data_IF_090844472252
#
_entry.id   IF_090844472252
#
_cell.length_a   1.000
_cell.length_b   1.000
_cell.length_c   1.000
_cell.angle_alpha   90.00
_cell.angle_beta   90.00
_cell.angle_gamma   90.00
#
_symmetry.space_group_name_H-M   'P 1'
#
loop_
_entity.id
_entity.type
_entity.pdbx_description
1 polymer ?
#
# COMPACT_ATOMS: atom_id res chain seq x y z
N UNK A 1 -2.81 8.40 -15.47
CA UNK A 1 -2.20 7.93 -16.45
C UNK A 1 -0.58 8.88 -16.91
N UNK A 2 -0.85 10.27 -16.58
CA UNK A 2 1.09 10.72 -16.61
C UNK A 2 1.98 10.34 -15.82
N UNK A 3 1.46 9.15 -14.76
CA UNK A 3 2.73 9.09 -13.61
C UNK A 3 3.23 7.59 -14.33
N UNK A 4 2.11 6.94 -15.08
CA UNK A 4 3.17 5.41 -15.55
C UNK A 4 4.03 6.09 -16.78
N UNK A 5 4.66 7.22 -17.42
CA UNK A 5 5.58 7.71 -18.08
C UNK A 5 6.84 7.50 -17.57
N UNK A 6 6.44 7.63 -15.80
CA UNK A 6 8.05 7.40 -14.95
C UNK A 6 8.33 5.94 -15.28
N UNK A 7 7.66 4.95 -15.50
CA UNK A 7 7.76 3.44 -15.39
C UNK A 7 9.10 2.98 -16.14
N UNK A 8 10.10 2.57 -15.83
CA UNK A 8 11.37 1.75 -16.83
C UNK A 8 11.15 0.62 -17.13
N UNK A 9 11.49 -0.18 -18.02
CA UNK A 9 11.19 -1.42 -19.05
C UNK A 9 11.67 -2.50 -18.18
N UNK A 10 12.53 -2.43 -17.15
CA UNK A 10 13.12 -3.34 -16.12
C UNK A 10 12.34 -3.09 -14.74
N UNK A 11 10.82 -2.22 -14.83
CA UNK A 11 10.14 -1.90 -13.67
C UNK A 11 10.48 -1.68 -12.42
N UNK A 12 11.50 -0.81 -12.29
CA UNK A 12 12.14 0.40 -11.87
C UNK A 12 11.43 1.76 -12.15
N UNK A 13 11.53 3.23 -11.92
CA UNK A 13 11.01 4.43 -11.85
C UNK A 13 11.49 5.11 -11.96
N UNK A 14 11.45 6.58 -12.90
CA UNK A 14 12.15 7.51 -12.37
C UNK A 14 12.01 8.20 -11.32
N UNK A 15 13.16 9.31 -10.80
CA UNK A 15 12.40 9.17 -9.17
C UNK A 15 12.60 10.91 -8.67
N UNK A 16 13.10 11.58 -10.18
CA UNK A 16 12.77 12.89 -10.15
C UNK A 16 11.97 13.60 -11.44
N UNK A 17 10.67 13.66 -11.05
CA UNK A 17 9.43 14.26 -11.61
C UNK A 17 10.23 15.44 -12.07
N UNK A 18 9.28 15.84 -13.42
CA UNK A 18 9.64 17.36 -14.09
C UNK A 18 8.82 18.15 -13.76
N UNK A 19 8.53 19.50 -14.40
CA UNK A 19 7.46 20.47 -14.20
C UNK A 19 6.05 20.38 -15.50
N UNK A 20 6.62 19.27 -16.05
CA UNK A 20 5.68 19.29 -17.03
C UNK A 20 4.44 18.00 -16.92
N UNK A 21 3.56 17.69 -16.82
CA UNK A 21 2.32 16.99 -16.84
C UNK A 21 3.36 15.42 -17.67
N UNK A 22 3.53 14.27 -16.62
CA UNK A 22 4.39 13.18 -17.36
C UNK A 22 5.78 13.14 -17.68
N UNK A 23 6.31 14.36 -17.47
CA UNK A 23 7.74 14.69 -17.67
C UNK A 23 8.54 14.02 -16.73
N UNK A 24 9.48 13.22 -16.82
CA UNK A 24 10.43 12.60 -16.01
C UNK A 24 11.64 13.26 -16.56
N UNK A 25 13.18 13.23 -15.19
CA UNK A 25 13.99 13.83 -15.60
C UNK A 25 15.23 12.43 -15.34
N UNK A 26 15.87 12.39 -15.83
CA UNK A 26 17.08 11.54 -15.77
C UNK A 26 18.06 11.53 -14.53
N UNK A 27 18.85 11.24 -13.90
CA UNK A 27 19.86 11.89 -12.92
C UNK A 27 20.82 12.04 -13.49
N UNK A 28 21.58 13.04 -13.09
CA UNK A 28 23.16 13.82 -13.35
C UNK A 28 24.16 13.70 -12.99
N UNK A 29 23.91 12.72 -11.21
CA UNK A 29 25.43 12.50 -10.47
C UNK A 29 25.42 11.49 -9.93
N UNK A 30 24.87 10.57 -10.26
CA UNK A 30 25.64 9.33 -10.61
C UNK A 30 24.95 8.29 -9.38
N UNK A 31 24.40 9.63 -8.45
CA UNK A 31 24.02 8.80 -7.19
C UNK A 31 22.60 8.48 -7.38
N UNK A 32 22.05 7.17 -7.65
CA UNK A 32 21.08 6.58 -8.00
C UNK A 32 20.59 5.39 -6.91
N UNK A 33 19.69 5.73 -6.47
CA UNK A 33 18.72 4.59 -5.78
C UNK A 33 17.56 4.28 -5.85
N UNK A 34 17.23 2.80 -5.98
CA UNK A 34 15.85 2.48 -6.45
C UNK A 34 15.45 2.07 -4.54
N UNK A 35 14.10 2.88 -4.75
CA UNK A 35 13.17 2.10 -3.47
C UNK A 35 12.38 0.55 -3.86
N UNK A 36 11.94 0.07 -2.84
CA UNK A 36 11.91 -1.61 -3.72
C UNK A 36 10.00 -1.40 -3.33
N UNK A 37 9.44 -0.68 -2.93
CA UNK A 37 8.09 -0.13 -2.56
C UNK A 37 7.71 0.66 -3.89
N UNK A 38 8.71 1.80 -4.65
CA UNK A 38 7.84 2.32 -5.52
C UNK A 38 6.94 1.55 -6.30
N UNK A 39 7.02 0.06 -6.97
CA UNK A 39 6.54 -0.46 -7.31
C UNK A 39 5.16 -1.01 -6.95
N UNK A 40 5.38 -0.93 -5.88
CA UNK A 40 3.51 -1.79 -5.05
C UNK A 40 2.44 -0.72 -5.23
N UNK A 41 2.71 0.76 -4.59
CA UNK A 41 1.80 1.82 -4.94
C UNK A 41 0.91 2.17 -5.70
N UNK A 42 1.34 2.01 -7.27
CA UNK A 42 0.55 2.75 -8.10
C UNK A 42 -0.65 1.77 -8.47
N UNK A 43 -0.37 0.49 -8.17
CA UNK A 43 -1.37 -0.55 -8.42
C UNK A 43 -2.82 -0.11 -7.17
N UNK A 44 -2.31 0.04 -5.93
CA UNK A 44 -3.43 0.89 -5.08
C UNK A 44 -4.11 1.86 -5.74
N UNK A 45 -3.15 2.55 -6.09
CA UNK A 45 -4.10 4.06 -6.62
C UNK A 45 -4.91 3.97 -7.37
N UNK A 46 -4.88 3.14 -8.62
CA UNK A 46 -5.07 2.65 -10.04
C UNK A 46 -6.26 1.55 -9.53
N UNK A 47 -6.30 0.68 -8.32
CA UNK A 47 -7.90 0.15 -7.83
C UNK A 47 -8.74 1.08 -7.18
N UNK A 48 -8.14 1.85 -6.55
CA UNK A 48 -9.23 2.68 -5.71
C UNK A 48 -9.86 3.55 -7.08
N UNK A 49 -9.08 4.21 -8.06
CA UNK A 49 -9.88 4.96 -8.66
C UNK A 49 -11.25 4.19 -9.77
N UNK A 50 -10.28 2.79 -9.89
CA UNK A 50 -11.48 1.87 -10.80
C UNK A 50 -12.69 1.54 -9.72
N UNK A 51 -12.52 1.28 -8.24
CA UNK A 51 -13.41 0.81 -7.58
C UNK A 51 -14.41 1.97 -7.44
N UNK A 52 -13.73 3.70 -7.45
CA UNK A 52 -14.63 4.60 -7.18
C UNK A 52 -15.39 4.87 -8.81
N UNK A 53 -15.16 4.62 -9.43
CA UNK A 53 -15.34 5.54 -10.86
C UNK A 53 -15.98 4.34 -11.92
N UNK A 54 -15.72 2.79 -11.70
CA UNK A 54 -15.99 1.77 -12.50
C UNK A 54 -15.27 1.58 -13.97
N UNK A 55 -14.22 2.75 -14.06
CA UNK A 55 -13.94 2.90 -15.27
C UNK A 55 -12.53 2.01 -15.59
N UNK A 56 -12.46 0.67 -15.64
CA UNK A 56 -11.59 -0.01 -16.24
C UNK A 56 -11.15 0.07 -17.54
N UNK A 57 -11.68 0.83 -18.55
CA UNK A 57 -10.99 1.52 -19.62
C UNK A 57 -9.93 2.35 -19.01
N UNK A 58 -9.44 2.80 -18.28
CA UNK A 58 -7.78 3.37 -17.74
C UNK A 58 -7.14 1.77 -17.91
N UNK A 59 -7.16 0.79 -17.54
CA UNK A 59 -6.38 -0.17 -17.70
C UNK A 59 -5.48 -0.49 -19.20
N UNK A 60 -6.85 -0.42 -20.27
CA UNK A 60 -5.80 -0.36 -21.86
C UNK A 60 -5.78 0.89 -22.12
N UNK A 61 -5.91 1.91 -21.53
CA UNK A 61 -4.94 3.25 -21.83
C UNK A 61 -3.38 3.08 -23.00
N UNK A 62 -2.70 3.65 -23.28
CA UNK A 62 -1.34 3.33 -23.30
C UNK A 62 -1.23 4.26 -22.77
N UNK A 63 0.77 4.39 -22.85
CA UNK A 63 1.46 4.92 -22.64
C UNK A 63 3.19 4.59 -22.48
N UNK A 64 3.98 5.18 -22.75
CA UNK A 64 5.54 5.34 -22.92
C UNK A 64 6.21 4.81 -21.65
N UNK A 65 7.47 4.06 -21.65
CA UNK A 65 8.36 3.36 -20.67
C UNK A 65 9.08 4.78 -20.45
N UNK A 66 9.58 5.06 -19.53
CA UNK A 66 10.95 6.13 -18.86
C UNK A 66 12.22 5.02 -19.44
N UNK A 67 12.88 5.38 -20.34
CA UNK A 67 14.46 5.14 -20.29
C UNK A 67 15.62 6.02 -19.94
N UNK A 68 16.67 5.87 -19.16
CA UNK A 68 17.59 6.64 -19.68
C UNK A 68 18.54 5.77 -19.37
N UNK A 69 20.29 6.34 -18.77
CA UNK A 69 21.53 5.31 -18.92
C UNK A 69 21.63 4.25 -18.15
N UNK A 70 20.48 4.11 -17.21
CA UNK A 70 20.43 2.88 -16.16
C UNK A 70 19.72 2.21 -16.30
N UNK A 71 20.36 1.05 -16.05
CA UNK A 71 19.39 -0.33 -16.29
C UNK A 71 19.37 -1.23 -14.98
N UNK A 72 18.70 -2.58 -15.04
CA UNK A 72 18.65 -3.17 -13.79
C UNK A 72 18.65 -2.92 -12.27
N UNK A 73 17.39 -2.33 -12.33
CA UNK A 73 17.55 -1.30 -11.49
C UNK A 73 18.95 -0.03 -10.75
N UNK A 74 19.23 0.40 -12.08
CA UNK A 74 20.13 0.94 -11.70
C UNK A 74 21.70 0.31 -11.32
N UNK A 75 21.71 -1.18 -11.52
CA UNK A 75 23.12 -1.60 -11.21
C UNK A 75 24.22 -1.97 -12.29
N UNK A 76 23.55 -1.81 -13.73
CA UNK A 76 24.34 -1.10 -14.60
C UNK A 76 24.40 0.07 -15.76
N UNK A 77 25.19 0.70 -16.73
CA UNK A 77 24.65 1.37 -17.43
C UNK A 77 24.92 0.95 -18.58
N UNK A 78 23.95 1.74 -19.32
CA UNK A 78 24.25 2.00 -20.78
C UNK A 78 24.64 3.13 -21.77
N UNK A 79 24.65 3.65 -22.96
CA UNK A 79 25.11 5.10 -23.36
C UNK A 79 23.77 5.44 -23.58
N UNK A 80 23.46 6.84 -22.85
CA UNK A 80 22.90 7.49 -22.73
C UNK A 80 21.64 8.11 -24.13
N UNK A 81 20.74 7.98 -24.37
CA UNK A 81 19.79 8.40 -24.96
C UNK A 81 19.39 9.78 -25.38
N UNK A 82 19.35 10.17 -26.86
CA UNK A 82 18.77 11.38 -26.54
C UNK A 82 17.37 11.66 -26.45
N UNK A 83 16.42 11.03 -26.04
CA UNK A 83 14.87 11.23 -25.46
C UNK A 83 15.31 9.80 -24.42
N UNK A 84 14.17 10.41 -23.23
CA UNK A 84 13.96 10.07 -22.03
C UNK A 84 12.86 8.90 -22.35
N UNK A 85 12.92 7.93 -23.27
CA UNK A 85 11.83 7.04 -23.40
C UNK A 85 12.20 5.72 -24.29
N UNK A 86 11.75 4.87 -23.56
CA UNK A 86 11.87 3.39 -24.58
C UNK A 86 11.46 3.20 -25.54
N UNK A 87 12.43 2.83 -26.69
CA UNK A 87 12.32 2.82 -27.86
C UNK A 87 12.41 1.24 -28.36
N UNK A 88 11.55 1.00 -29.56
CA UNK A 88 11.71 -0.64 -29.85
C UNK A 88 12.91 -0.44 -30.94
N UNK A 89 13.03 -1.58 -31.64
CA UNK A 89 13.96 -1.98 -32.69
C UNK A 89 14.31 -1.26 -33.47
N UNK A 90 13.15 -0.05 -34.00
CA UNK A 90 13.00 0.76 -35.09
C UNK A 90 13.68 2.16 -34.27
N UNK A 91 14.36 2.29 -33.70
CA UNK A 91 14.61 4.04 -32.74
C UNK A 91 12.59 4.58 -32.12
N UNK A 92 12.15 3.89 -32.50
CA UNK A 92 10.23 4.59 -32.05
C UNK A 92 9.99 4.17 -30.57
N UNK A 93 9.47 5.42 -30.45
CA UNK A 93 8.99 5.29 -29.05
C UNK A 93 8.18 4.22 -28.30
N UNK A 94 8.60 3.09 -27.46
CA UNK A 94 7.63 2.49 -27.60
C UNK A 94 6.30 2.28 -26.04
N UNK A 95 4.85 1.91 -26.49
CA UNK A 95 4.00 2.50 -26.11
C UNK A 95 2.90 1.14 -25.11
N UNK A 96 3.16 0.77 -23.97
CA UNK A 96 2.32 -0.58 -23.45
C UNK A 96 0.79 0.22 -22.44
N UNK A 97 0.37 -0.86 -22.43
CA UNK A 97 -0.97 -0.38 -21.97
C UNK A 97 -0.76 -0.46 -20.26
N UNK A 98 -1.77 0.81 -19.38
CA UNK A 98 -1.23 0.93 -17.93
C UNK A 98 -1.71 -0.65 -17.53
N UNK A 99 -2.18 -1.25 -17.44
CA UNK A 99 -2.53 -2.72 -17.17
C UNK A 99 -0.74 -3.50 -17.54
N UNK A 100 0.16 -3.08 -18.28
CA UNK A 100 1.11 -3.91 -18.71
C UNK A 100 2.16 -3.30 -17.98
N UNK A 101 2.30 -2.13 -17.43
CA UNK A 101 2.85 -1.27 -16.31
C UNK A 101 2.90 -2.10 -15.23
N UNK A 102 1.85 -1.98 -15.27
CA UNK A 102 1.11 -2.87 -13.43
C UNK A 102 1.82 -4.05 -13.55
N UNK A 103 1.64 -5.00 -14.66
CA UNK A 103 1.91 -6.18 -14.36
C UNK A 103 3.70 -6.59 -14.39
N UNK A 104 4.42 -5.45 -15.52
CA UNK A 104 6.10 -5.39 -14.71
C UNK A 104 6.09 -4.92 -13.79
N UNK A 105 5.69 -3.93 -13.07
CA UNK A 105 5.78 -3.30 -11.50
C UNK A 105 6.22 -4.90 -10.70
N UNK A 106 4.85 -4.99 -10.42
CA UNK A 106 4.51 -6.10 -9.52
C UNK A 106 5.78 -7.55 -9.66
N UNK A 107 5.48 -8.10 -11.37
CA UNK A 107 5.99 -9.21 -11.52
C UNK A 107 7.47 -9.20 -11.02
N UNK A 108 8.37 -8.00 -11.83
CA UNK A 108 9.45 -7.94 -11.05
C UNK A 108 9.32 -7.34 -9.46
N UNK A 109 8.92 -7.02 -8.90
CA UNK A 109 9.06 -6.77 -7.62
C UNK A 109 8.76 -8.12 -6.71
N UNK A 110 7.80 -9.31 -6.95
CA UNK A 110 8.11 -10.09 -6.57
C UNK A 110 8.91 -11.43 -6.93
N UNK A 111 9.82 -11.14 -8.04
CA UNK A 111 11.35 -11.89 -8.33
C UNK A 111 11.98 -11.65 -7.67
N UNK A 112 12.37 -10.08 -7.49
CA UNK A 112 13.53 -9.61 -7.20
C UNK A 112 13.65 -9.72 -5.68
N UNK A 113 14.08 -11.40 -5.78
CA UNK A 113 14.06 -11.62 -3.98
C UNK A 113 15.39 -11.94 -3.87
N UNK A 114 15.78 -11.61 -2.09
CA UNK A 114 17.05 -12.06 -1.41
C UNK A 114 17.23 -13.39 -1.08
N UNK A 115 18.38 -14.07 -0.20
CA UNK A 115 18.43 -14.93 0.12
C UNK A 115 17.58 -16.19 0.83
N UNK A 116 16.53 -15.56 1.39
CA UNK A 116 15.58 -15.99 2.37
C UNK A 116 14.07 -16.25 1.95
N UNK A 117 13.81 -15.83 0.36
CA UNK A 117 12.77 -15.87 -0.48
C UNK A 117 12.12 -14.89 0.14
N UNK A 118 12.42 -13.83 0.53
CA UNK A 118 11.90 -12.23 0.24
C UNK A 118 11.94 -11.37 -0.31
N UNK A 119 10.82 -10.02 -0.81
CA UNK A 119 11.63 -9.17 -2.13
C UNK A 119 12.83 -8.19 -1.30
N UNK A 120 13.73 -8.35 -2.52
CA UNK A 120 15.25 -7.74 -1.55
C UNK A 120 14.83 -6.52 -1.48
N UNK A 121 15.33 -5.47 -0.59
CA UNK A 121 15.57 -4.25 0.27
C UNK A 121 15.60 -3.01 -0.61
N UNK A 122 16.75 -3.47 -1.97
CA UNK A 122 17.18 -2.47 -2.55
C UNK A 122 18.21 -1.50 -1.58
N UNK A 123 17.68 -0.06 -2.45
CA UNK A 123 18.16 1.07 -1.24
C UNK A 123 17.32 1.53 -0.24
N UNK A 124 16.80 1.17 -0.17
CA UNK A 124 14.79 1.41 1.25
C UNK A 124 13.61 0.84 0.38
N UNK A 125 12.66 1.01 1.51
CA UNK A 125 11.38 0.63 1.27
C UNK A 125 10.51 2.01 1.46
N UNK A 126 9.29 1.82 1.84
CA UNK A 126 8.79 3.29 2.75
C UNK A 126 9.17 3.97 3.63
N UNK A 127 10.21 3.17 4.72
CA UNK A 127 11.55 3.95 4.98
C UNK A 127 12.22 3.96 4.94
N UNK A 128 12.63 5.68 4.77
CA UNK A 128 13.58 5.47 3.60
C UNK A 128 14.99 5.84 4.14
N UNK A 129 15.15 5.61 6.04
CA UNK A 129 15.84 5.56 6.73
C UNK A 129 16.46 3.89 6.88
N UNK A 130 16.13 3.04 5.89
CA UNK A 130 16.66 1.47 5.86
C UNK A 130 17.52 1.31 4.52
N UNK A 131 18.32 2.42 4.74
CA UNK A 131 19.51 2.71 3.04
C UNK A 131 21.04 1.82 3.45
N UNK A 132 21.13 0.88 4.13
CA UNK A 132 22.18 0.46 4.34
C UNK A 132 22.33 -1.17 4.28
N UNK A 133 21.30 -1.30 3.46
CA UNK A 133 21.34 -3.25 3.83
C UNK A 133 21.27 -3.45 2.13
N UNK A 134 21.54 -2.84 1.91
CA UNK A 134 21.69 -3.23 -0.35
C UNK A 134 22.25 -4.68 -0.69
N UNK A 135 22.94 -5.27 -0.04
CA UNK A 135 23.51 -5.97 -0.57
C UNK A 135 22.43 -7.88 -0.54
N UNK A 136 22.43 -7.98 0.85
CA UNK A 136 21.39 -9.06 1.67
C UNK A 136 20.18 -8.47 2.02
N UNK A 137 19.46 -7.07 2.08
CA UNK A 137 18.40 -6.58 3.11
C UNK A 137 17.25 -7.43 2.08
N UNK A 138 16.44 -7.53 2.78
CA UNK A 138 15.22 -8.17 2.38
C UNK A 138 14.11 -7.63 3.12
N UNK A 139 13.19 -6.79 2.67
CA UNK A 139 11.54 -6.38 2.95
C UNK A 139 10.04 -6.98 2.84
N UNK A 140 10.10 -8.29 4.26
CA UNK A 140 8.83 -8.66 4.43
C UNK A 140 8.14 -8.28 4.14
N UNK A 141 7.93 -6.66 4.46
CA UNK A 141 6.71 -5.76 4.83
C UNK A 141 6.51 -5.76 3.09
N UNK A 142 6.86 -5.64 2.29
CA UNK A 142 6.69 -5.01 0.83
C UNK A 142 6.55 -6.27 -0.06
N UNK A 143 6.54 -7.44 0.22
CA UNK A 143 6.83 -9.07 -0.18
C UNK A 143 5.08 -9.12 0.23
N UNK A 144 5.07 -9.24 1.52
CA UNK A 144 3.08 -8.73 1.51
C UNK A 144 1.96 -8.09 0.23
N UNK A 145 2.81 -7.01 -0.01
CA UNK A 145 2.41 -6.06 -0.86
C UNK A 145 2.37 -6.27 -1.97
N UNK A 146 3.52 -7.11 -2.67
CA UNK A 146 3.57 -7.74 -4.31
C UNK A 146 2.60 -8.82 -4.32
N UNK A 147 2.47 -9.88 -2.98
CA UNK A 147 1.77 -10.63 -3.13
C UNK A 147 0.47 -10.32 -3.40
N UNK A 148 0.29 -9.57 -2.59
CA UNK A 148 -1.53 -9.04 -2.36
C UNK A 148 -1.35 -8.56 -4.00
N UNK A 149 -0.78 -7.53 -4.27
CA UNK A 149 -0.99 -6.83 -5.56
C UNK A 149 -1.19 -8.15 -7.16
N UNK A 150 -0.46 -9.08 -7.01
CA UNK A 150 -0.80 -10.15 -8.23
C UNK A 150 -2.24 -10.72 -8.08
N UNK A 151 -2.96 -10.79 -6.75
CA UNK A 151 -4.29 -11.07 -6.40
C UNK A 151 -4.97 -9.36 -6.77
N UNK A 152 -4.50 -8.50 -6.46
CA UNK A 152 -5.67 -7.39 -7.21
C UNK A 152 -5.43 -7.02 -8.86
N UNK A 153 -4.51 -7.46 -9.01
CA UNK A 153 -3.99 -7.79 -10.67
C UNK A 153 -5.00 -8.60 -11.51
N UNK A 154 -5.16 -9.55 -10.80
CA UNK A 154 -5.94 -10.98 -11.39
C UNK A 154 -7.41 -10.44 -10.78
N UNK A 155 -8.00 -10.28 -9.95
CA UNK A 155 -9.31 -9.74 -9.96
C UNK A 155 -9.78 -8.56 -10.79
N UNK A 156 -8.95 -7.33 -11.36
CA UNK A 156 -9.08 -6.24 -12.50
C UNK A 156 -9.09 -6.51 -13.42
N UNK A 157 -8.26 -8.12 -13.90
CA UNK A 157 -8.11 -8.40 -15.63
C UNK A 157 -9.01 -9.53 -15.80
N UNK A 158 -10.17 -9.58 -14.55
CA UNK A 158 -11.32 -10.94 -14.63
C UNK A 158 -12.27 -9.94 -15.34
N UNK A 159 -12.29 -8.53 -14.65
CA UNK A 159 -13.06 -7.76 -15.03
C UNK A 159 -13.28 -7.22 -16.64
N UNK A 160 -11.93 -7.11 -17.35
CA UNK A 160 -11.94 -6.72 -18.65
C UNK A 160 -13.01 -7.63 -19.84
N UNK A 161 -12.94 -6.90 -20.52
CA UNK A 161 -13.89 -7.57 -21.47
C UNK A 161 -13.20 -8.53 -22.32
N UNK A 162 -12.00 -8.20 -22.63
CA UNK A 162 -11.18 -8.79 -23.71
C UNK A 162 -10.60 -10.10 -23.22
N UNK A 163 -10.80 -11.40 -24.25
CA UNK A 163 -10.15 -12.60 -23.49
C UNK A 163 -9.39 -12.71 -23.47
N UNK A 164 -8.02 -11.48 -24.58
CA UNK A 164 -6.53 -11.12 -24.57
C UNK A 164 -6.20 -10.43 -24.04
N UNK A 165 -5.21 -10.17 -23.46
CA UNK A 165 -4.28 -9.38 -23.12
C UNK A 165 -3.07 -8.88 -23.55
N UNK A 166 -2.86 -7.81 -24.07
CA UNK A 166 -1.35 -7.50 -25.17
C UNK A 166 -0.67 -7.29 -24.34
N UNK A 167 0.90 -7.81 -24.50
CA UNK A 167 1.75 -7.53 -23.52
C UNK A 167 3.19 -7.34 -24.31
N UNK A 168 4.57 -6.81 -23.94
CA UNK A 168 5.53 -7.24 -24.66
C UNK A 168 6.53 -8.84 -24.30
N UNK A 169 6.34 -8.86 -25.55
CA UNK A 169 7.18 -10.32 -25.03
C UNK A 169 7.73 -11.26 -24.05
N UNK A 170 8.91 -10.23 -23.29
CA UNK A 170 9.45 -10.54 -22.24
C UNK A 170 9.36 -10.66 -20.83
N UNK A 171 7.89 -9.81 -21.06
CA UNK A 171 7.13 -10.05 -20.19
C UNK A 171 6.39 -11.72 -19.47
N UNK A 172 6.15 -12.29 -20.74
CA UNK A 172 6.50 -14.01 -20.25
C UNK A 172 7.06 -14.70 -19.20
N UNK A 173 8.31 -14.39 -19.30
CA UNK A 173 9.22 -14.66 -18.81
C UNK A 173 8.58 -14.61 -17.21
N UNK A 174 7.94 -13.57 -16.43
CA UNK A 174 7.96 -13.12 -15.50
C UNK A 174 6.75 -14.02 -15.48
N UNK A 175 5.82 -14.77 -15.55
CA UNK A 175 4.78 -15.60 -15.02
C UNK A 175 5.10 -16.89 -14.40
N UNK A 176 6.27 -17.26 -14.96
CA UNK A 176 6.66 -18.77 -14.62
C UNK A 176 7.54 -18.33 -12.96
N UNK A 177 7.26 -19.73 -11.77
CA UNK A 177 7.25 -19.77 -10.74
C UNK A 177 8.64 -19.48 -10.32
N UNK A 178 9.84 -19.66 -11.03
CA UNK A 178 11.03 -19.38 -10.47
C UNK A 178 11.76 -18.75 -11.31
N UNK A 179 11.93 -17.12 -11.39
CA UNK A 179 12.49 -16.59 -12.74
C UNK A 179 13.70 -15.89 -12.00
N UNK A 180 15.14 -16.16 -12.94
CA UNK A 180 16.65 -15.71 -12.33
C UNK A 180 16.27 -13.99 -12.79
N UNK A 181 16.14 -13.00 -12.22
CA UNK A 181 16.05 -11.63 -12.33
C UNK A 181 16.88 -10.74 -13.17
N UNK A 182 17.89 -11.42 -13.39
CA UNK A 182 18.81 -10.60 -13.81
C UNK A 182 18.91 -10.84 -15.14
N UNK A 183 18.35 -12.31 -15.99
CA UNK A 183 18.30 -12.88 -17.10
C UNK A 183 17.11 -12.03 -17.55
N UNK A 184 15.51 -11.65 -16.71
CA UNK A 184 15.10 -11.09 -17.41
C UNK A 184 15.36 -9.40 -17.53
N UNK A 185 16.07 -8.85 -16.83
CA UNK A 185 16.37 -7.37 -16.62
C UNK A 185 17.59 -7.19 -18.47
N UNK A 186 18.67 -8.80 -18.63
CA UNK A 186 19.42 -8.77 -19.58
C UNK A 186 18.65 -8.71 -20.73
N UNK A 187 17.23 -9.47 -21.11
CA UNK A 187 16.66 -9.39 -22.12
C UNK A 187 16.23 -8.05 -22.09
N UNK A 188 15.22 -7.43 -21.40
CA UNK A 188 14.93 -5.79 -21.59
C UNK A 188 15.70 -4.96 -21.76
N UNK A 189 17.21 -5.10 -21.46
CA UNK A 189 18.07 -3.96 -21.46
C UNK A 189 18.40 -4.04 -23.13
N UNK A 190 17.94 -4.77 -23.90
CA UNK A 190 18.19 -4.97 -25.30
C UNK A 190 16.71 -5.06 -25.88
N UNK A 191 15.83 -4.19 -25.61
CA UNK A 191 14.16 -4.37 -25.81
C UNK A 191 14.27 -4.22 -26.92
N UNK A 192 13.02 -4.63 -27.87
CA UNK A 192 12.97 -5.17 -29.37
C UNK A 192 11.31 -4.47 -29.94
N UNK A 193 10.57 -4.11 -28.66
CA UNK A 193 9.26 -4.02 -29.08
C UNK A 193 8.22 -4.92 -29.38
N UNK A 194 8.69 -6.04 -29.57
CA UNK A 194 7.88 -7.18 -29.83
C UNK A 194 6.91 -7.60 -28.60
N UNK A 195 5.43 -7.65 -29.05
CA UNK A 195 3.87 -8.36 -28.40
C UNK A 195 3.84 -9.65 -28.42
N UNK A 196 2.82 -10.02 -27.43
CA UNK A 196 2.49 -11.24 -27.36
C UNK A 196 0.97 -10.87 -26.97
N UNK A 197 0.03 -12.09 -27.25
CA UNK A 197 -1.13 -12.00 -26.69
C UNK A 197 -1.02 -13.26 -25.60
N UNK A 198 -1.72 -12.85 -24.29
CA UNK A 198 -1.87 -13.87 -23.20
C UNK A 198 -2.97 -14.16 -23.07
N UNK A 199 -3.86 -15.23 -22.86
CA UNK A 199 -4.93 -15.68 -22.51
C UNK A 199 -5.38 -15.25 -21.51
N UNK A 200 -6.32 -14.58 -21.12
CA UNK A 200 -7.08 -13.97 -19.93
C UNK A 200 -6.75 -14.83 -18.34
N UNK A 201 -7.19 -16.24 -19.00
CA UNK A 201 -7.73 -16.90 -17.98
C UNK A 201 -6.29 -17.45 -17.29
N UNK A 202 -5.21 -17.65 -18.36
CA UNK A 202 -4.02 -18.24 -18.22
C UNK A 202 -3.48 -17.21 -17.27
N UNK A 203 -3.53 -15.80 -17.74
CA UNK A 203 -2.68 -15.17 -16.90
C UNK A 203 -3.36 -14.82 -15.65
N UNK A 204 -4.83 -14.94 -15.31
CA UNK A 204 -4.89 -15.00 -14.25
C UNK A 204 -4.94 -15.80 -13.30
N UNK A 205 -4.76 -17.11 -13.62
CA UNK A 205 -4.20 -18.47 -12.67
C UNK A 205 -3.34 -18.26 -12.69
N UNK A 206 -1.68 -17.67 -13.72
CA UNK A 206 -0.49 -17.41 -13.28
C UNK A 206 -0.88 -16.59 -12.44
N UNK A 207 -1.21 -15.44 -11.67
CA UNK A 207 -0.78 -13.96 -10.98
C UNK A 207 -1.75 -14.94 -9.42
N UNK A 208 -2.40 -15.69 -9.16
CA UNK A 208 -3.48 -15.99 -8.63
C UNK A 208 -2.48 -17.38 -7.88
N UNK A 209 -1.88 -18.28 -8.93
CA UNK A 209 -0.48 -19.07 -8.25
C UNK A 209 0.21 -18.32 -7.50
N UNK A 210 1.31 -17.40 -8.31
CA UNK A 210 2.47 -17.04 -7.96
C UNK A 210 2.01 -16.08 -6.52
N UNK A 211 0.69 -15.48 -6.09
CA UNK A 211 0.43 -14.75 -5.05
C UNK A 211 0.49 -15.92 -3.47
N UNK A 212 -0.90 -17.04 -4.31
CA UNK A 212 -0.73 -17.84 -3.09
C UNK A 212 0.95 -18.69 -3.09
N UNK A 213 1.48 -18.82 -3.42
CA UNK A 213 2.56 -19.54 -2.92
C UNK A 213 3.62 -18.67 -2.13
N UNK A 214 3.35 -17.52 -2.56
CA UNK A 214 4.67 -15.80 -1.99
C UNK A 214 3.44 -15.20 -0.54
N UNK A 215 2.33 -15.91 -0.36
CA UNK A 215 1.75 -15.84 0.69
C UNK A 215 1.74 -16.74 1.61
N UNK A 216 1.29 -18.02 1.32
CA UNK A 216 1.72 -19.18 1.71
C UNK A 216 3.46 -18.80 2.62
N UNK A 217 4.44 -18.78 1.92
CA UNK A 217 5.84 -18.22 2.26
C UNK A 217 5.72 -17.37 3.79
N UNK A 218 4.94 -16.34 3.59
CA UNK A 218 5.34 -15.38 4.44
C UNK A 218 4.43 -15.92 5.98
N UNK A 219 3.27 -16.53 5.23
CA UNK A 219 2.51 -16.87 6.53
C UNK A 219 3.18 -18.22 7.60
N UNK A 220 4.22 -18.82 6.64
CA UNK A 220 4.72 -19.88 7.17
C UNK A 220 6.08 -19.73 7.69
N UNK A 221 6.87 -18.88 6.99
CA UNK A 221 8.51 -18.49 6.90
C UNK A 221 9.02 -17.11 7.96
N UNK A 222 7.75 -16.04 7.66
CA UNK A 222 7.96 -14.95 8.11
C UNK A 222 7.52 -14.84 9.39
N UNK A 223 5.96 -15.42 10.05
CA UNK A 223 4.80 -15.30 10.73
C UNK A 223 5.97 -16.03 12.20
N UNK A 224 6.57 -15.39 13.05
CA UNK A 224 7.31 -15.85 14.52
C UNK A 224 6.62 -15.38 15.41
N UNK A 225 6.57 -16.21 16.52
CA UNK A 225 6.53 -15.25 18.05
C UNK A 225 4.84 -14.31 18.37
N UNK A 226 4.21 -14.82 17.54
CA UNK A 226 2.43 -14.25 16.73
C UNK A 226 2.88 -12.90 16.20
N UNK A 227 3.88 -12.58 15.59
CA UNK A 227 3.96 -11.45 14.69
C UNK A 227 4.46 -11.59 14.00
N UNK A 228 4.83 -10.82 12.28
CA UNK A 228 5.60 -11.08 11.16
C UNK A 228 7.24 -10.20 11.61
N UNK A 229 8.08 -11.03 11.08
CA UNK A 229 9.46 -10.58 11.22
C UNK A 229 9.55 -9.04 10.29
N UNK A 230 9.87 -8.24 10.33
CA UNK A 230 9.79 -7.27 9.14
C UNK A 230 11.00 -7.00 7.87
N UNK A 231 12.37 -7.32 8.24
CA UNK A 231 13.32 -7.33 7.80
C UNK A 231 14.67 -8.38 8.41
N UNK A 232 15.15 -8.62 6.75
CA UNK A 232 16.52 -9.08 7.09
C UNK A 232 17.30 -8.18 6.94
N UNK A 233 18.51 -7.95 7.57
CA UNK A 233 19.44 -7.09 7.59
C UNK A 233 20.86 -7.40 6.41
N UNK A 234 21.79 -6.19 6.48
CA UNK A 234 22.65 -6.47 5.06
C UNK A 234 23.57 -7.58 5.68
N UNK A 235 23.52 -8.35 7.04
CA UNK A 235 24.03 -8.92 6.91
C UNK A 235 23.39 -10.95 6.48
N UNK A 236 21.93 -10.57 6.29
CA UNK A 236 20.99 -11.37 5.93
C UNK A 236 20.32 -12.10 7.31
N UNK A 237 20.87 -11.51 8.24
CA UNK A 237 19.94 -11.52 9.96
C UNK A 237 18.90 -10.97 10.18
N UNK A 238 17.68 -11.67 10.60
CA UNK A 238 16.67 -10.60 11.06
C UNK A 238 16.52 -9.83 11.53
N UNK A 239 16.82 -8.44 11.08
CA UNK A 239 16.59 -7.52 12.17
C UNK A 239 16.07 -7.10 13.69
N UNK A 240 15.25 -8.29 13.89
CA UNK A 240 14.30 -8.18 15.10
C UNK A 240 14.89 -9.00 15.75
N UNK A 241 14.38 -9.33 17.13
CA UNK A 241 14.40 -10.38 17.78
C UNK A 241 13.41 -10.68 18.76
N UNK A 242 13.08 -12.03 19.17
CA UNK A 242 12.27 -12.04 20.33
C UNK A 242 11.66 -11.03 21.09
N UNK A 243 12.06 -10.01 21.01
CA UNK A 243 11.31 -8.76 22.14
C UNK A 243 11.44 -7.45 21.59
N UNK A 244 11.92 -7.32 20.31
CA UNK A 244 11.97 -6.09 19.32
C UNK A 244 10.42 -6.59 18.03
N UNK A 245 10.71 -5.54 17.63
CA UNK A 245 9.37 -5.67 16.72
C UNK A 245 9.44 -4.67 16.27
N UNK A 246 9.13 -4.12 14.46
CA UNK A 246 8.93 -3.12 13.80
C UNK A 246 7.26 -2.89 13.18
N UNK A 247 6.82 -2.28 13.19
CA UNK A 247 5.23 -1.53 12.96
C UNK A 247 4.95 -2.14 11.44
N UNK A 248 5.75 -1.97 10.75
CA UNK A 248 5.99 -1.90 9.00
C UNK A 248 5.46 -2.89 8.98
N UNK A 249 6.18 -4.11 9.14
CA UNK A 249 5.63 -5.31 8.68
C UNK A 249 4.43 -6.02 9.27
N UNK A 250 4.18 -5.97 10.12
CA UNK A 250 2.57 -5.66 10.65
C UNK A 250 1.46 -5.42 9.63
N UNK A 251 1.90 -3.53 10.05
CA UNK A 251 1.45 -2.90 8.80
C UNK A 251 0.85 -3.47 7.36
N UNK A 252 2.09 -3.62 7.03
CA UNK A 252 1.74 -4.59 5.26
C UNK A 252 0.83 -6.06 5.25
N UNK A 253 1.47 -6.49 6.54
CA UNK A 253 0.80 -7.64 6.29
C UNK A 253 -0.77 -7.78 6.49
N UNK A 254 -1.49 -6.67 7.22
CA UNK A 254 -2.68 -6.05 7.47
C UNK A 254 -3.15 -5.50 6.30
N UNK A 255 -2.75 -4.49 5.85
CA UNK A 255 -2.99 -3.65 4.76
C UNK A 255 -3.20 -5.00 3.19
N UNK A 256 -2.23 -5.66 3.28
CA UNK A 256 -2.19 -6.28 2.08
C UNK A 256 -3.02 -7.44 2.09
N UNK A 257 -3.84 -7.59 3.64
CA UNK A 257 -4.78 -8.86 3.69
C UNK A 257 -4.36 -10.48 2.98
N UNK A 258 -2.86 -10.40 3.73
CA UNK A 258 -2.43 -11.66 3.40
C UNK A 258 -1.91 -12.81 5.21
N UNK A 259 -1.88 -11.77 6.33
CA UNK A 259 -2.02 -12.48 7.55
C UNK A 259 -3.65 -13.42 7.52
N UNK A 260 -3.43 -14.30 8.26
CA UNK A 260 -4.94 -15.32 8.49
C UNK A 260 -5.56 -14.53 9.76
N UNK A 261 -7.11 -14.72 9.81
CA UNK A 261 -7.45 -13.94 10.52
C UNK A 261 -7.06 -13.98 11.79
N UNK A 262 -6.78 -15.35 12.23
CA UNK A 262 -5.87 -15.55 13.69
C UNK A 262 -4.73 -15.40 14.19
N UNK A 263 -3.46 -14.73 12.66
CA UNK A 263 -2.45 -14.17 12.69
C UNK A 263 -2.38 -12.88 13.03
N UNK A 264 -4.08 -12.33 12.13
CA UNK A 264 -4.40 -10.99 12.59
C UNK A 264 -4.33 -10.37 14.28
N UNK A 265 -5.22 -10.86 14.55
CA UNK A 265 -5.88 -11.19 16.28
C UNK A 265 -4.34 -11.32 16.94
N UNK A 266 -3.58 -12.40 16.63
CA UNK A 266 -2.34 -12.59 17.42
C UNK A 266 -1.36 -11.24 17.07
N UNK A 267 -1.09 -10.84 16.16
CA UNK A 267 -0.22 -9.81 15.81
C UNK A 267 -0.94 -8.46 16.31
N UNK A 268 -2.34 -8.06 16.34
CA UNK A 268 -2.77 -7.02 17.20
C UNK A 268 -2.35 -7.18 18.90
N UNK A 269 -2.87 -7.95 19.29
CA UNK A 269 -2.14 -8.39 20.29
C UNK A 269 -0.59 -8.13 21.14
N UNK A 270 0.32 -8.66 20.12
CA UNK A 270 1.76 -8.71 20.52
C UNK A 270 2.13 -7.17 19.86
N UNK A 271 1.53 -6.66 18.85
CA UNK A 271 2.35 -5.12 18.75
C UNK A 271 1.81 -4.27 19.23
N UNK A 272 0.33 -4.88 20.09
CA UNK A 272 0.14 -3.38 21.10
C UNK A 272 0.54 -3.65 22.41
N UNK A 273 1.21 -4.61 22.91
CA UNK A 273 1.91 -5.53 24.52
C UNK A 273 3.50 -4.41 24.00
N UNK A 274 4.16 -4.23 23.13
CA UNK A 274 5.38 -4.36 22.82
C UNK A 274 5.77 -3.11 21.98
N UNK A 275 4.88 -2.13 21.45
CA UNK A 275 5.02 -0.91 20.85
C UNK A 275 3.61 0.19 20.53
N UNK A 276 2.49 -0.26 21.84
CA UNK A 276 2.30 0.91 22.27
C UNK A 276 2.54 1.46 23.23
N UNK A 277 2.45 3.15 23.29
CA UNK A 277 2.71 3.84 23.75
C UNK A 277 1.45 5.11 24.25
N UNK A 278 0.29 5.13 24.98
CA UNK A 278 -0.58 5.69 25.19
C UNK A 278 -0.26 7.67 25.46
N UNK A 279 0.73 7.51 25.95
CA UNK A 279 1.08 9.03 26.25
C UNK A 279 1.99 9.61 25.58
N UNK A 280 2.77 8.78 24.54
CA UNK A 280 3.22 10.02 23.53
C UNK A 280 2.45 10.17 22.45
N UNK A 281 1.15 9.25 22.18
CA UNK A 281 0.06 9.00 21.10
C UNK A 281 -0.23 8.15 20.04
N UNK A 282 0.31 6.85 20.69
CA UNK A 282 0.33 5.54 19.71
C UNK A 282 1.34 4.25 20.04
N UNK A 283 1.04 4.24 18.47
CA UNK A 283 2.29 3.11 18.20
C UNK A 283 3.65 3.31 17.93
N UNK A 284 5.01 3.26 18.69
CA UNK A 284 6.24 3.56 18.11
C UNK A 284 6.26 2.66 16.69
N UNK A 285 7.11 3.57 16.05
CA UNK A 285 7.73 2.43 14.55
C UNK A 285 8.63 1.58 14.51
N UNK A 286 9.22 1.34 15.27
CA UNK A 286 10.18 0.25 16.18
C UNK A 286 10.43 -0.27 17.50
N UNK A 287 11.00 -1.03 17.93
CA UNK A 287 11.37 -1.10 19.54
C UNK A 287 12.53 -0.13 19.53
N UNK A 288 12.69 -0.17 20.51
CA UNK A 288 14.23 0.26 21.05
C UNK A 288 15.40 -0.46 21.07
N UNK A 289 16.33 -0.58 19.77
CA UNK A 289 17.24 -1.71 19.63
C UNK A 289 18.68 -1.50 20.61
N UNK A 290 18.75 -0.24 21.56
CA UNK A 290 19.42 -0.29 22.33
C UNK A 290 21.04 -0.02 21.57
N UNK A 291 21.25 -0.17 20.02
CA UNK A 291 22.15 -0.20 19.32
C UNK A 291 21.90 0.88 17.95
N UNK A 292 23.44 1.23 17.48
CA UNK A 292 23.00 1.96 15.96
C UNK A 292 23.20 0.98 14.94
N UNK A 293 21.82 0.66 14.06
CA UNK A 293 22.19 -0.80 13.29
C UNK A 293 23.05 0.02 11.89
N UNK A 294 23.97 -0.09 12.10
CA UNK A 294 24.87 0.30 10.53
C UNK A 294 24.97 -0.85 9.35
N UNK A 295 24.07 -2.17 9.93
CA UNK A 295 23.93 -3.14 9.09
C UNK A 295 22.71 -3.07 8.40
N UNK A 296 21.61 -2.17 8.66
CA UNK A 296 20.15 -1.89 8.49
C UNK A 296 19.96 -0.57 7.94
N UNK A 297 20.54 0.52 8.60
CA UNK A 297 20.14 1.72 7.95
C UNK A 297 20.43 3.23 8.95
N UNK A 298 20.69 4.11 8.55
CA UNK A 298 20.67 5.35 9.07
C UNK A 298 19.46 6.09 9.95
N UNK A 299 18.38 5.72 10.12
CA UNK A 299 17.29 5.71 10.50
C UNK A 299 17.88 5.73 11.97
N UNK A 300 18.91 4.47 12.68
CA UNK A 300 18.72 3.77 13.77
C UNK A 300 20.01 4.90 14.56
N UNK A 301 20.55 6.19 13.72
CA UNK A 301 21.15 7.01 14.38
C UNK A 301 21.19 8.22 14.71
N UNK A 302 19.49 8.48 14.75
CA UNK A 302 18.68 8.99 15.32
C UNK A 302 18.27 8.65 16.75
N UNK A 303 17.91 9.89 17.46
CA UNK A 303 17.79 9.53 18.89
C UNK A 303 16.65 8.71 18.55
N UNK A 304 16.43 7.57 19.82
CA UNK A 304 15.35 6.84 19.78
C UNK A 304 13.71 7.77 20.02
N UNK A 305 12.81 7.92 19.95
CA UNK A 305 11.58 7.80 19.31
C UNK A 305 11.84 9.31 18.67
N UNK A 306 12.62 9.56 17.53
CA UNK A 306 12.50 10.85 16.48
C UNK A 306 12.78 10.14 15.19
N UNK A 307 11.84 10.76 14.29
CA UNK A 307 11.64 10.11 12.66
C UNK A 307 11.59 8.80 12.67
N UNK A 308 12.26 8.06 12.09
CA UNK A 308 12.13 6.71 11.42
C UNK A 308 12.72 5.65 12.45
N UNK A 309 12.93 6.46 13.57
CA UNK A 309 14.17 5.60 14.90
C UNK A 309 12.84 5.51 15.81
N UNK A 310 11.57 4.83 15.74
CA UNK A 310 11.02 4.77 17.39
C UNK A 310 9.99 5.38 17.29
N UNK A 311 9.79 6.36 16.78
CA UNK A 311 8.30 7.70 16.95
C UNK A 311 7.70 7.03 16.82
N UNK A 312 6.28 8.01 17.24
CA UNK A 312 4.85 7.45 16.44
C UNK A 312 4.95 8.27 15.42
N UNK A 313 5.19 7.39 14.27
CA UNK A 313 5.30 7.76 13.11
C UNK A 313 3.72 7.90 12.36
N UNK A 314 3.38 9.00 12.12
CA UNK A 314 1.81 8.98 12.02
C UNK A 314 1.30 8.21 10.65
N UNK A 315 2.21 8.40 9.87
CA UNK A 315 1.88 7.64 8.40
C UNK A 315 1.82 6.27 8.82
N UNK A 316 2.71 5.23 9.03
CA UNK A 316 2.41 4.30 9.76
C UNK A 316 1.47 3.65 10.70
N UNK A 317 1.19 4.67 12.22
CA UNK A 317 0.31 4.56 12.67
C UNK A 317 -1.03 4.25 12.27
N UNK A 318 -1.97 5.31 10.89
CA UNK A 318 -2.72 5.49 10.60
C UNK A 318 -2.82 4.29 9.46
N UNK A 319 -1.56 3.95 8.51
CA UNK A 319 -2.05 2.44 8.28
C UNK A 319 -1.85 1.29 8.59
N UNK A 320 -1.52 1.27 9.53
CA UNK A 320 -1.93 -0.20 10.66
C UNK A 320 -2.99 -0.13 11.30
N UNK A 321 -4.05 1.21 10.97
CA UNK A 321 -5.35 1.35 11.81
C UNK A 321 -6.04 0.83 10.91
N UNK A 322 -5.44 1.68 9.30
CA UNK A 322 -6.04 1.11 8.50
C UNK A 322 -6.99 -0.52 8.02
N UNK A 323 -5.63 -0.90 8.11
CA UNK A 323 -4.91 -2.68 8.14
C UNK A 323 -6.12 -2.86 9.47
N UNK A 324 -6.08 -3.03 10.57
CA UNK A 324 -6.90 -3.27 11.84
C UNK A 324 -8.71 -3.56 11.37
N UNK A 325 -8.72 -2.74 10.49
CA UNK A 325 -9.89 -2.62 10.61
C UNK A 325 -10.91 -3.19 9.06
N UNK A 326 -10.01 -3.34 8.19
CA UNK A 326 -10.08 -4.50 7.25
C UNK A 326 -10.54 -5.59 7.64
N UNK A 327 -9.71 -6.08 8.78
CA UNK A 327 -10.04 -7.38 9.75
C UNK A 327 -10.98 -7.42 10.62
N UNK A 328 -11.76 -6.14 10.81
CA UNK A 328 -12.89 -6.00 11.70
C UNK A 328 -12.18 -5.83 12.71
N UNK A 329 -11.25 -5.78 13.44
CA UNK A 329 -9.89 -5.38 14.83
C UNK A 329 -10.60 -3.63 14.84
N UNK A 330 -11.88 -3.77 15.21
CA UNK A 330 -12.14 -2.21 15.28
C UNK A 330 -12.07 -1.95 16.73
N UNK A 331 -11.85 -2.22 17.74
CA UNK A 331 -10.98 -1.32 19.07
C UNK A 331 -9.94 -1.55 19.49
N UNK A 332 -9.14 -2.01 18.08
CA UNK A 332 -7.48 -2.07 17.71
C UNK A 332 -7.19 -1.30 17.01
N UNK A 333 -8.06 -0.90 16.11
CA UNK A 333 -7.91 -0.01 15.11
C UNK A 333 -8.93 1.52 15.58
N UNK A 334 -9.00 1.72 16.43
CA UNK A 334 -9.83 2.74 17.19
C UNK A 334 -8.55 3.66 18.01
N UNK A 335 -7.81 2.34 18.46
CA UNK A 335 -7.44 2.46 19.59
C UNK A 335 -5.80 3.26 18.74
N UNK A 336 -5.37 2.80 17.82
CA UNK A 336 -4.47 3.24 17.29
C UNK A 336 -4.33 4.64 16.53
N UNK A 337 -5.92 5.09 16.06
CA UNK A 337 -6.25 5.94 15.06
C UNK A 337 -6.47 7.06 15.96
N UNK A 338 -7.26 7.01 16.98
CA UNK A 338 -7.61 8.13 17.62
C UNK A 338 -6.42 8.25 18.98
N UNK A 339 -6.07 7.59 19.32
CA UNK A 339 -4.61 8.03 20.23
C UNK A 339 -3.75 8.81 19.87
N UNK A 340 -3.37 8.70 18.34
CA UNK A 340 -2.69 9.52 17.76
C UNK A 340 -3.71 11.22 17.53
N UNK A 341 -4.86 10.49 16.85
CA UNK A 341 -5.62 12.00 16.88
C UNK A 341 -5.61 13.01 17.73
N UNK A 342 -6.23 12.45 19.65
CA UNK A 342 -5.95 12.85 20.59
C UNK A 342 -4.82 13.49 21.27
N UNK A 343 -3.23 12.97 20.54
CA UNK A 343 -2.13 13.44 20.72
C UNK A 343 -2.10 14.54 19.71
N UNK A 344 -2.67 14.76 19.15
CA UNK A 344 -2.64 15.84 18.04
C UNK A 344 -2.84 16.93 19.04
N UNK A 345 -4.50 16.79 18.97
CA UNK A 345 -5.14 18.12 19.91
C UNK A 345 -5.16 18.07 21.52
N UNK A 346 -3.40 17.92 21.67
CA UNK A 346 -3.15 18.45 23.18
C UNK A 346 -2.41 19.65 23.00
N UNK A 347 -2.35 20.74 24.16
CA UNK A 347 -1.58 21.78 24.16
C UNK A 347 -0.45 21.65 24.10
N UNK A 348 0.12 20.54 25.31
CA UNK A 348 1.65 19.96 24.84
C UNK A 348 2.29 19.63 23.75
N UNK A 349 1.27 18.71 22.54
CA UNK A 349 1.67 18.08 21.42
C UNK A 349 2.31 19.42 20.57
N UNK A 350 2.36 20.61 20.91
CA UNK A 350 2.60 22.24 20.27
C UNK A 350 2.21 21.97 18.61
N UNK A 351 1.35 21.13 18.54
CA UNK A 351 0.42 21.32 17.24
C UNK A 351 -0.93 22.06 17.35
N UNK A 352 -1.09 22.78 16.25
CA UNK A 352 -2.20 23.33 16.14
C UNK A 352 -3.41 22.32 15.49
N UNK A 353 -4.55 22.96 14.67
CA UNK A 353 -5.11 21.68 14.35
C UNK A 353 -4.34 21.24 13.03
N UNK A 354 -4.55 19.36 12.96
CA UNK A 354 -3.44 18.96 11.94
C UNK A 354 -2.72 17.73 13.06
N UNK A 355 -2.99 16.54 12.18
CA UNK A 355 -1.83 15.73 12.59
C UNK A 355 -0.62 16.02 12.10
N UNK A 356 0.71 15.40 13.04
CA UNK A 356 2.10 15.44 12.71
C UNK A 356 2.85 14.84 11.55
N UNK A 357 3.70 14.59 10.91
CA UNK A 357 4.34 13.48 10.68
C UNK A 357 4.48 12.75 11.27
N UNK A 358 5.33 13.17 12.71
CA UNK A 358 5.42 12.01 14.28
C UNK A 358 5.19 12.65 15.08
N UNK A 359 5.09 12.17 16.54
CA UNK A 359 5.08 12.54 17.70
C UNK A 359 7.03 12.12 18.20
N UNK A 360 7.44 13.18 19.17
CA UNK A 360 9.07 12.65 19.85
C UNK A 360 8.72 12.19 21.36
N UNK A 361 10.05 11.75 21.93
CA UNK A 361 10.20 11.41 22.77
C UNK A 361 9.38 11.72 24.01
N UNK A 362 8.71 13.84 23.53
CA UNK A 362 8.01 14.00 24.68
C UNK A 362 6.31 14.39 24.23
N UNK A 363 6.24 13.54 23.22
CA UNK A 363 5.07 13.89 22.54
C UNK A 363 4.71 14.98 21.91
N UNK A 364 6.12 15.50 21.48
CA UNK A 364 5.92 16.80 20.97
C UNK A 364 5.90 16.64 19.18
N UNK A 365 4.66 17.29 18.91
CA UNK A 365 4.34 16.99 17.16
C UNK A 365 5.29 17.67 16.28
N UNK A 366 6.29 17.17 15.03
CA UNK A 366 7.06 17.57 14.34
C UNK A 366 6.57 17.22 13.04
N UNK A 367 7.36 18.13 12.06
CA UNK A 367 6.88 18.10 10.76
C UNK A 367 5.40 18.42 10.36
N UNK A 368 4.85 19.25 10.75
CA UNK A 368 3.64 19.93 10.40
C UNK A 368 2.70 19.57 9.08
N UNK A 369 1.43 19.68 9.38
CA UNK A 369 0.72 19.78 7.68
C UNK A 369 0.76 19.27 6.16
N UNK A 370 2.18 19.03 6.14
CA UNK A 370 2.48 18.05 4.57
C UNK A 370 2.36 16.54 4.61
N UNK A 371 2.57 15.78 6.14
CA UNK A 371 2.39 14.19 6.10
C UNK A 371 1.32 13.95 5.23
N UNK A 372 2.20 12.80 4.48
CA UNK A 372 1.38 11.74 3.80
C UNK A 372 -0.15 11.08 4.71
N UNK A 373 0.18 10.94 5.94
CA UNK A 373 -0.80 10.35 7.18
C UNK A 373 -1.87 11.23 6.77
N UNK A 374 -1.95 12.35 6.85
CA UNK A 374 -3.27 12.63 6.61
C UNK A 374 -4.54 12.82 5.09
N UNK A 375 -3.92 11.82 4.29
CA UNK A 375 -4.78 11.20 2.93
C UNK A 375 -5.27 10.24 3.81
N UNK A 376 -4.15 9.10 4.53
CA UNK A 376 -4.32 7.93 4.74
C UNK A 376 -5.62 7.89 5.86
N UNK A 377 -5.69 9.02 7.14
CA UNK A 377 -6.28 9.29 7.63
C UNK A 377 -8.17 9.70 7.29
N UNK A 378 -8.24 10.72 6.35
CA UNK A 378 -9.10 10.68 5.54
C UNK A 378 -9.68 9.35 4.86
N UNK A 379 -9.12 8.18 4.37
CA UNK A 379 -9.21 7.33 3.45
C UNK A 379 -9.74 6.34 4.76
N UNK A 380 -8.84 6.23 5.88
CA UNK A 380 -9.36 5.25 6.94
C UNK A 380 -11.24 5.66 7.45
N UNK A 381 -11.52 6.96 7.60
CA UNK A 381 -12.24 7.54 8.49
C UNK A 381 -13.77 7.41 6.89
N UNK A 382 -13.38 7.83 5.89
CA UNK A 382 -14.53 7.47 4.75
C UNK A 382 -14.60 5.86 4.57
N UNK A 383 -13.42 5.16 4.03
CA UNK A 383 -13.63 3.52 3.89
C UNK A 383 -13.87 2.69 4.81
N UNK A 384 -13.18 2.66 5.49
CA UNK A 384 -13.52 2.12 6.44
C UNK A 384 -14.80 2.21 7.88
N UNK A 385 -14.24 2.94 8.50
CA UNK A 385 -14.90 3.39 10.28
C UNK A 385 -16.43 4.22 9.19
N UNK A 386 -16.47 4.77 8.51
CA UNK A 386 -17.99 5.07 7.62
C UNK A 386 -18.46 3.99 7.09
N UNK A 387 -17.87 3.12 6.49
CA UNK A 387 -17.65 1.96 5.59
C UNK A 387 -18.56 2.17 3.96
N UNK A 388 -18.13 3.27 3.56
CA UNK A 388 -17.76 3.78 2.29
C UNK A 388 -17.46 2.89 1.55
N UNK A 389 -17.74 1.54 1.15
CA UNK A 389 -17.11 0.66 -0.20
C UNK A 389 -17.15 0.73 -1.27
N UNK A 390 -16.78 1.04 -2.46
CA UNK A 390 -16.93 1.38 -3.76
C UNK A 390 -16.23 -0.08 -3.90
N UNK A 391 -16.60 -0.56 -5.12
CA UNK A 391 -16.36 -2.11 -6.24
C UNK A 391 -17.06 -1.66 -7.63
N UNK A 392 -15.61 -1.37 -8.43
CA UNK A 392 -16.31 -1.18 -9.97
C UNK A 392 -17.52 -0.07 -10.17
N UNK A 393 -17.58 1.25 -9.37
CA UNK A 393 -18.10 1.86 -9.80
C UNK A 393 -19.92 1.32 -8.80
N UNK A 394 -19.84 0.57 -7.99
CA UNK A 394 -20.69 0.27 -7.31
C UNK A 394 -20.44 0.25 -5.67
N UNK A 395 -21.30 0.86 -4.88
CA UNK A 395 -21.03 1.53 -3.48
C UNK A 395 -22.14 0.69 -3.16
N UNK A 396 -20.93 0.03 -1.49
CA UNK A 396 -21.81 -0.50 -0.57
C UNK A 396 -21.29 0.71 0.60
N UNK A 397 -22.31 -0.31 2.04
CA UNK A 397 -22.58 0.57 3.07
C UNK A 397 -21.89 -0.70 4.14
N UNK A 398 -20.88 -0.45 4.66
CA UNK A 398 -20.66 -1.33 5.91
C UNK A 398 -19.80 -0.65 6.92
N UNK A 399 -20.25 -0.13 8.14
CA UNK A 399 -20.41 0.85 8.62
C UNK A 399 -19.31 -0.43 10.03
N UNK A 400 -18.31 0.30 10.46
CA UNK A 400 -17.42 0.01 11.52
C UNK A 400 -17.36 1.04 12.88
N UNK A 401 -18.26 1.59 12.60
CA UNK A 401 -18.44 2.62 13.87
C UNK A 401 -18.50 2.33 15.18
N UNK A 402 -18.03 2.81 16.01
CA UNK A 402 -17.90 2.83 17.27
C UNK A 402 -19.21 3.34 18.28
N UNK A 403 -19.34 3.04 19.28
CA UNK A 403 -20.52 3.43 20.10
C UNK A 403 -20.24 4.98 20.55
N UNK A 404 -19.15 5.20 20.59
CA UNK A 404 -18.33 6.65 21.10
C UNK A 404 -18.31 7.85 19.49
N UNK A 405 -18.81 6.92 18.48
CA UNK A 405 -19.06 7.35 16.91
C UNK A 405 -20.31 8.45 16.79
N UNK A 406 -21.41 8.06 17.95
CA UNK A 406 -22.54 8.23 17.50
C UNK A 406 -22.90 9.36 18.86
N UNK A 407 -23.64 10.54 18.29
CA UNK A 407 -23.70 11.99 19.15
C UNK A 407 -25.34 12.27 18.88
N UNK A 408 -25.92 11.86 20.04
CA UNK A 408 -27.78 11.47 20.09
C UNK A 408 -27.75 10.65 19.24
N UNK A 409 -27.34 9.45 19.16
CA UNK A 409 -27.54 8.27 18.56
C UNK A 409 -27.61 8.42 17.13
N UNK A 410 -26.58 9.35 16.78
CA UNK A 410 -26.22 9.23 15.11
C UNK A 410 -24.59 9.59 14.79
N UNK A 411 -24.10 9.20 13.87
CA UNK A 411 -23.04 9.57 12.83
C UNK A 411 -23.55 10.20 11.56
N UNK A 412 -22.91 10.88 11.21
CA UNK A 412 -22.86 11.23 9.87
C UNK A 412 -21.43 12.01 9.19
N UNK A 413 -21.21 11.40 8.36
CA UNK A 413 -20.22 12.28 6.86
C UNK A 413 -20.70 12.89 5.50
N UNK A 414 -20.13 13.67 5.42
CA UNK A 414 -20.25 14.34 4.13
C UNK A 414 -18.91 14.42 2.97
N UNK A 415 -19.35 13.69 1.86
CA UNK A 415 -18.37 12.99 1.45
C UNK A 415 -18.78 13.01 -0.62
N UNK A 416 -17.53 13.03 -1.34
CA UNK A 416 -18.23 13.38 -3.07
C UNK A 416 -18.69 11.41 -2.75
N UNK A 417 -19.85 11.38 -3.72
CA UNK A 417 -20.83 9.79 -3.78
C UNK A 417 -20.91 10.40 -5.20
N UNK A 418 -20.62 9.73 -6.48
CA UNK A 418 -20.83 9.68 -7.47
C UNK A 418 -20.84 10.89 -8.27
N UNK A 419 -20.15 11.73 -7.76
CA UNK A 419 -19.44 12.78 -8.46
C UNK A 419 -20.31 14.01 -7.60
N UNK A 420 -21.29 13.46 -6.69
CA UNK A 420 -22.12 14.64 -5.89
C UNK A 420 -21.61 14.74 -4.61
N UNK A 421 -21.70 15.89 -3.75
CA UNK A 421 -21.58 15.80 -2.54
C UNK A 421 -23.00 15.65 -1.88
N UNK A 422 -22.47 14.57 -1.18
CA UNK A 422 -24.13 14.54 0.05
C UNK A 422 -23.35 13.80 1.05
N UNK A 423 -24.31 13.69 2.33
CA UNK A 423 -24.43 12.93 3.38
C UNK A 423 -24.66 12.35 3.58
N UNK A 424 -23.94 10.81 4.37
CA UNK A 424 -24.84 9.74 4.84
C UNK A 424 -25.10 9.69 6.68
N UNK A 425 -25.94 9.66 7.02
CA UNK A 425 -26.17 9.56 8.25
C UNK A 425 -26.57 8.11 8.46
N UNK A 426 -25.83 7.90 9.72
CA UNK A 426 -26.28 6.20 10.74
C UNK A 426 -26.88 6.79 11.94
N UNK A 427 -28.27 5.98 12.24
CA UNK A 427 -28.81 5.95 12.75
C UNK A 427 -28.63 4.63 13.79
N UNK A 428 -28.13 4.97 15.00
CA UNK A 428 -28.42 3.80 16.36
C UNK A 428 -28.99 3.72 17.29
N UNK A 429 -30.60 3.67 17.61
CA UNK A 429 -31.55 4.02 18.26
C UNK A 429 -30.81 3.35 19.56
N UNK A 430 -30.76 1.88 18.67
CA UNK A 430 -30.88 0.99 20.21
C UNK A 430 -29.40 0.95 20.87
N UNK A 431 -28.22 1.84 20.37
CA UNK A 431 -27.07 1.81 21.67
C UNK A 431 -26.09 1.02 21.21
N UNK A 432 -26.13 0.57 20.32
CA UNK A 432 -25.26 -1.01 20.00
C UNK A 432 -23.83 -0.79 19.79
N UNK A 433 -23.38 -1.30 20.26
CA UNK A 433 -21.76 -1.62 20.08
C UNK A 433 -21.23 -1.81 18.67
N UNK A 434 -20.37 -2.01 18.13
CA UNK A 434 -19.66 -2.60 16.78
C UNK A 434 -19.91 -4.04 16.85
N UNK A 435 -20.21 -4.74 16.19
CA UNK A 435 -20.28 -6.27 15.84
C UNK A 435 -21.57 -6.49 16.65
N UNK A 436 -22.64 -5.76 17.47
CA UNK A 436 -24.05 -5.85 17.95
C UNK A 436 -25.05 -5.39 16.80
N UNK A 437 -24.65 -5.14 15.82
CA UNK A 437 -25.61 -4.06 14.89
C UNK A 437 -25.28 -5.21 13.32
N UNK A 438 -26.09 -4.80 12.73
CA UNK A 438 -26.69 -4.67 11.24
C UNK A 438 -27.33 -3.67 10.55
N UNK A 439 -26.87 -3.16 9.20
CA UNK A 439 -27.65 -2.20 8.46
C UNK A 439 -29.38 -3.04 8.04
N UNK A 440 -30.57 -2.47 8.74
CA UNK A 440 -31.66 -2.62 8.78
C UNK A 440 -32.08 -2.41 7.21
N UNK A 441 -31.91 -1.26 7.20
CA UNK A 441 -32.72 0.06 6.31
C UNK A 441 -31.68 0.68 5.68
N UNK A 442 -31.91 1.09 4.69
CA UNK A 442 -31.50 2.18 3.92
C UNK A 442 -32.17 2.94 3.07
N UNK A 443 -32.50 4.08 3.29
CA UNK A 443 -33.04 5.27 2.74
C UNK A 443 -32.45 6.36 1.26
N UNK A 444 -33.30 6.66 0.96
CA UNK A 444 -32.89 7.90 -0.11
C UNK A 444 -34.39 8.91 -0.42
N UNK A 445 -34.60 10.16 -0.62
CA UNK A 445 -35.79 10.56 -1.13
C UNK A 445 -36.89 9.47 -0.66
N UNK A 446 -36.88 9.44 0.83
CA UNK A 446 -38.21 8.53 1.19
C UNK A 446 -38.66 7.17 0.57
N UNK A 447 -37.18 6.76 -0.48
CA UNK A 447 -37.68 5.02 -1.10
C UNK A 447 -36.35 4.52 0.05
N UNK A 448 -36.52 3.19 -0.01
CA UNK A 448 -35.68 2.46 0.51
C UNK A 448 -34.78 1.41 -0.95
N UNK A 449 -33.32 1.59 -0.29
CA UNK A 449 -32.37 0.91 -1.61
C UNK A 449 -31.66 0.12 -0.84
N UNK A 450 -31.47 -0.76 -1.94
CA UNK A 450 -30.58 -1.79 -1.97
C UNK A 450 -29.38 -1.78 -1.21
N UNK A 451 -28.05 -2.47 -0.54
CA UNK A 451 -27.08 -1.68 -0.17
C UNK A 451 -26.13 -2.45 -1.41
N UNK A 452 -26.60 -2.00 -2.52
CA UNK A 452 -26.00 -2.26 -3.91
C UNK A 452 -25.73 -1.09 -4.57
N UNK A 453 -25.66 0.33 -4.72
CA UNK A 453 -25.77 1.49 -5.16
C UNK A 453 -25.08 1.69 -6.23
N UNK A 454 -25.52 1.89 -7.33
CA UNK A 454 -24.92 2.49 -8.43
C UNK A 454 -24.94 3.58 -8.77
N UNK A 455 -25.79 4.18 -8.22
CA UNK A 455 -25.86 5.91 -7.90
C UNK A 455 -27.02 6.41 -7.04
N UNK A 456 -27.18 7.96 -6.48
CA UNK A 456 -27.60 8.08 -5.76
C UNK A 456 -28.28 9.66 -5.90
N UNK A 457 -29.75 9.64 -5.10
CA UNK A 457 -30.02 10.92 -5.56
C UNK A 457 -30.16 11.85 -4.17
N UNK A 458 -29.37 12.33 -3.78
CA UNK A 458 -29.90 13.06 -2.49
C UNK A 458 -28.84 12.88 -1.52
N UNK A 459 -29.30 12.88 -0.05
CA UNK A 459 -28.94 12.36 1.25
C UNK A 459 -29.30 10.69 1.72
N UNK A 460 -28.38 9.97 2.03
CA UNK A 460 -28.58 8.98 2.98
C UNK A 460 -28.55 8.60 4.08
N UNK A 461 -29.82 8.12 4.71
CA UNK A 461 -29.64 7.76 5.58
C UNK A 461 -29.90 6.23 6.16
N UNK A 462 -29.29 5.81 7.17
CA UNK A 462 -29.08 4.26 7.09
C UNK A 462 -29.40 3.55 8.40
N UNK A 463 -29.90 2.63 8.76
CA UNK A 463 -30.62 2.14 9.98
C UNK A 463 -30.10 1.08 10.63
N UNK A 464 -29.33 1.38 11.96
CA UNK A 464 -28.61 0.23 11.87
C UNK A 464 -29.79 -0.84 13.31
N UNK A 465 -29.81 -1.92 13.44
CA UNK A 465 -30.99 -3.00 14.45
C UNK A 465 -29.91 -3.89 14.63
N UNK A 466 -29.69 -4.56 15.55
CA UNK A 466 -29.65 -5.41 16.06
C UNK A 466 -29.37 -6.95 14.80
N UNK A 467 -27.87 -7.61 15.28
CA UNK A 467 -27.97 -8.72 14.88
C UNK A 467 -28.76 -9.66 15.38
N UNK A 468 -29.70 -10.24 14.42
CA UNK A 468 -31.29 -11.41 14.76
C UNK A 468 -30.15 -13.13 15.01
#
# INVERSE_FOLDING_TARGET
INNFQGVGIDGSNATIIGDMPGEFKADRNMITRVWSDHGAWPLLTVKMYIDETGDLSLLEKKQFYFMDQFTHYTKKTRPKTKINLQTDKKDEPYQGTILEHLLLQNLVGHHNIGDHGFVRLEDADWNDGLDMAHHKGETIAFTHMFANNLRILASLIKELPSEEVLVFEELKMLLEDKVTISHFFDKVSEFKGKTIKLKKSELIAKLEHLAALRIQHLQEQAFKINHFQSYFNNDGIDADDHHTMNLTGQTMALLSETASKEQASLLADSTRERLFSKHLGGYHLNSNYHQVLTNMGRAYGFAYNHKENGAIFSHMVIMYAYGLYQYNLVDYGREAAFTLIHQAQRKDSKMLHGIPEYFTDRGVGKYAYLTGSASWALKLLRTEIFGIKFHIGTLHLDPKLALDDFIQDKASITTYLFGKLSTITYHNPKHLPYGSYRISKIISKNQELQNNLTTIDGDIEVYLDELL
#
